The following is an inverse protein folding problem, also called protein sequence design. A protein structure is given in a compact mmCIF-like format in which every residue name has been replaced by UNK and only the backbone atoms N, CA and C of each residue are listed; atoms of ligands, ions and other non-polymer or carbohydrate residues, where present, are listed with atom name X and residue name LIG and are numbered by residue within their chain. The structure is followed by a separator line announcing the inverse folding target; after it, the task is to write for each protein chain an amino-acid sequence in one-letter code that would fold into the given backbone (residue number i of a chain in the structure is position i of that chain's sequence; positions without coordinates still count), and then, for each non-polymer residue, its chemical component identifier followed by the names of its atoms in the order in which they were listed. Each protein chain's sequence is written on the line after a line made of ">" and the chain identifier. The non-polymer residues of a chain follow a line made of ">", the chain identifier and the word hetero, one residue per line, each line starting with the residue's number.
data_IF_001436433314
#
_entry.id   IF_001436433314
#
_cell.length_a   1.000
_cell.length_b   1.000
_cell.length_c   1.000
_cell.angle_alpha   90.00
_cell.angle_beta   90.00
_cell.angle_gamma   90.00
#
_symmetry.space_group_name_H-M   'P 1'
#
loop_
_entity.id
_entity.type
_entity.pdbx_description
1 polymer ?
#
# COMPACT_ATOMS: atom_id res chain seq x y z
N UNK A 1 -3.91 6.07 1.86
CA UNK A 1 -3.87 4.60 1.48
C UNK A 1 -3.00 3.52 1.93
N UNK A 2 -1.92 3.91 2.41
CA UNK A 2 -1.33 2.74 3.43
C UNK A 2 -1.93 2.58 4.67
N UNK A 3 -2.15 3.43 5.23
CA UNK A 3 -3.52 2.90 6.35
C UNK A 3 -4.74 2.61 6.28
N UNK A 4 -5.37 2.65 4.99
CA UNK A 4 -6.37 1.85 4.15
C UNK A 4 -6.49 0.77 4.24
N UNK A 5 -5.86 0.24 3.27
CA UNK A 5 -4.72 -0.78 3.32
C UNK A 5 -4.95 -1.91 4.27
N UNK A 6 -3.86 -1.40 5.15
CA UNK A 6 -3.63 -2.04 6.60
C UNK A 6 -5.10 -2.58 7.60
N UNK A 7 -5.91 -1.17 7.53
CA UNK A 7 -6.90 -1.53 7.77
C UNK A 7 -8.29 -2.45 7.37
N UNK A 8 -8.26 -2.25 5.83
CA UNK A 8 -8.88 -3.39 4.66
C UNK A 8 -8.28 -4.98 5.16
N UNK A 9 -7.20 -5.00 5.71
CA UNK A 9 -6.48 -6.51 6.20
C UNK A 9 -7.09 -6.96 7.16
N UNK A 10 -7.02 -5.84 8.33
CA UNK A 10 -7.70 -6.17 9.84
C UNK A 10 -9.24 -6.07 10.02
N UNK A 11 -9.72 -5.76 9.18
CA UNK A 11 -11.43 -5.38 9.23
C UNK A 11 -12.06 -6.93 9.29
N UNK A 12 -11.26 -7.64 8.38
CA UNK A 12 -11.90 -9.26 9.08
C UNK A 12 -11.77 -9.76 10.95
N UNK A 13 -11.17 -9.32 11.42
CA UNK A 13 -10.15 -9.32 12.72
C UNK A 13 -11.15 -8.32 13.94
N UNK A 14 -11.92 -7.24 12.87
CA UNK A 14 -13.02 -6.23 14.20
C UNK A 14 -14.52 -6.54 13.63
N UNK A 15 -15.36 -6.66 14.85
CA UNK A 15 -16.72 -6.55 14.43
C UNK A 15 -17.01 -4.82 13.83
N UNK A 16 -17.32 -4.89 12.68
CA UNK A 16 -17.08 -3.24 12.22
C UNK A 16 -18.14 -2.50 13.19
N UNK A 17 -17.67 -1.67 13.73
CA UNK A 17 -18.49 -0.63 14.30
C UNK A 17 -18.95 0.91 13.32
N UNK A 18 -18.37 0.25 12.26
CA UNK A 18 -18.05 1.50 11.30
C UNK A 18 -19.85 2.12 10.65
N UNK A 19 -20.27 2.39 11.01
CA UNK A 19 -21.37 3.68 10.18
C UNK A 19 -20.78 3.74 8.78
N UNK A 20 -21.75 3.12 7.57
CA UNK A 20 -21.58 3.46 6.08
C UNK A 20 -21.70 4.66 5.54
N UNK A 21 -22.28 5.20 6.32
CA UNK A 21 -22.76 7.09 6.31
C UNK A 21 -21.90 7.52 6.91
N UNK A 22 -20.79 7.09 7.27
CA UNK A 22 -19.82 8.20 7.89
C UNK A 22 -18.36 7.77 7.73
N UNK A 23 -17.98 6.74 7.02
CA UNK A 23 -17.05 6.71 5.99
C UNK A 23 -17.48 6.73 4.68
N UNK A 24 -17.06 8.02 4.61
CA UNK A 24 -17.15 8.53 3.26
C UNK A 24 -15.39 7.65 2.73
N UNK A 25 -15.33 6.41 1.97
CA UNK A 25 -14.63 5.97 1.73
C UNK A 25 -14.45 6.77 0.22
N UNK A 26 -13.61 8.02 0.17
CA UNK A 26 -13.44 8.68 -1.04
C UNK A 26 -12.93 8.21 -1.74
N UNK A 27 -13.65 7.39 -2.90
CA UNK A 27 -12.89 6.86 -4.05
C UNK A 27 -11.13 7.00 -4.96
N UNK A 28 -10.26 7.11 -3.77
CA UNK A 28 -9.01 7.34 -4.25
C UNK A 28 -8.32 7.20 -5.56
N UNK A 29 -9.18 5.70 -6.34
CA UNK A 29 -8.53 5.16 -7.60
C UNK A 29 -8.96 6.07 -8.98
N UNK A 30 -9.87 6.83 -8.62
CA UNK A 30 -9.66 7.63 -9.45
C UNK A 30 -8.41 8.94 -9.49
N UNK A 31 -7.59 9.13 -8.38
CA UNK A 31 -6.11 9.97 -8.70
C UNK A 31 -5.16 8.99 -9.96
N UNK A 32 -5.34 7.55 -9.41
CA UNK A 32 -4.19 6.88 -10.22
C UNK A 32 -4.43 6.39 -11.71
N UNK A 33 -5.84 6.91 -12.15
CA UNK A 33 -5.98 6.95 -13.55
C UNK A 33 -5.81 8.32 -14.23
N UNK A 34 -5.20 9.16 -13.37
CA UNK A 34 -4.74 10.21 -14.03
C UNK A 34 -3.58 9.84 -14.75
N UNK A 35 -3.20 11.30 -15.97
CA UNK A 35 -1.97 10.95 -16.64
C UNK A 35 -1.03 11.97 -16.16
N UNK A 36 0.44 11.78 -16.11
CA UNK A 36 1.01 12.66 -15.49
C UNK A 36 1.19 14.25 -15.33
N UNK A 37 0.86 15.04 -14.62
CA UNK A 37 0.22 16.52 -14.22
C UNK A 37 1.94 17.27 -14.62
N UNK A 38 1.44 18.48 -15.40
CA UNK A 38 2.67 18.92 -15.83
C UNK A 38 2.37 20.30 -14.88
N UNK A 39 3.27 20.34 -13.72
CA UNK A 39 3.28 21.58 -12.68
C UNK A 39 4.50 22.47 -12.65
N UNK A 40 4.74 23.97 -13.45
CA UNK A 40 5.64 24.25 -13.74
C UNK A 40 6.94 23.42 -14.61
N UNK A 41 7.61 23.36 -14.17
CA UNK A 41 9.24 22.07 -14.97
C UNK A 41 9.03 20.88 -14.33
N UNK A 42 8.02 20.72 -13.64
CA UNK A 42 8.35 19.30 -13.38
C UNK A 42 6.94 18.36 -13.73
N UNK A 43 6.95 17.07 -13.90
CA UNK A 43 6.06 16.36 -14.14
C UNK A 43 5.45 15.39 -13.17
N UNK A 44 4.17 15.46 -12.26
CA UNK A 44 3.19 14.80 -11.46
C UNK A 44 2.95 13.70 -11.63
N UNK A 45 3.44 12.26 -11.65
CA UNK A 45 2.57 11.21 -11.78
C UNK A 45 2.67 10.83 -9.98
N UNK A 46 0.99 10.97 -9.74
CA UNK A 46 0.48 10.70 -8.46
C UNK A 46 0.43 8.91 -8.61
N UNK A 47 0.20 8.19 -9.31
CA UNK A 47 0.26 6.57 -9.40
C UNK A 47 1.74 6.07 -9.02
N UNK A 48 2.94 6.79 -9.73
CA UNK A 48 4.43 6.30 -9.47
C UNK A 48 4.66 6.81 -8.03
N UNK A 49 4.23 8.25 -7.69
CA UNK A 49 4.76 8.42 -6.27
C UNK A 49 4.36 7.19 -5.34
N UNK A 50 2.74 7.50 -5.38
CA UNK A 50 1.89 6.21 -4.56
C UNK A 50 2.42 5.03 -4.44
N UNK A 51 3.04 4.31 -5.67
CA UNK A 51 3.28 2.77 -5.66
C UNK A 51 4.97 3.10 -5.09
N UNK A 52 5.73 3.96 -5.41
CA UNK A 52 7.33 3.65 -4.74
C UNK A 52 7.12 4.01 -3.77
N UNK A 53 6.20 5.06 -2.69
CA UNK A 53 5.98 5.07 -1.14
C UNK A 53 5.69 3.76 -0.75
N UNK A 54 4.93 3.17 -1.04
CA UNK A 54 4.38 1.65 -0.92
C UNK A 54 5.02 0.49 -0.85
N UNK A 55 6.07 1.07 -1.76
CA UNK A 55 6.92 -0.65 -2.54
C UNK A 55 7.85 0.01 -0.83
N UNK A 56 8.21 0.82 -0.83
CA UNK A 56 9.46 1.71 0.56
C UNK A 56 8.83 1.05 1.87
N UNK A 57 7.63 1.56 2.00
CA UNK A 57 7.09 1.00 3.20
C UNK A 57 6.90 -0.28 3.94
N UNK A 58 6.38 -1.10 2.82
CA UNK A 58 6.34 -2.40 3.13
C UNK A 58 7.49 -3.19 2.52
N UNK A 59 8.55 -3.01 2.04
CA UNK A 59 9.81 -3.33 2.09
C UNK A 59 10.47 -3.12 3.86
N UNK A 60 10.21 -1.81 4.02
CA UNK A 60 10.89 -1.56 5.41
C UNK A 60 10.15 -2.13 6.73
N UNK A 61 8.86 -2.30 6.46
CA UNK A 61 7.86 -2.97 7.60
C UNK A 61 8.14 -4.75 6.96
N UNK A 62 8.65 -5.08 6.30
CA UNK A 62 9.12 -6.64 6.08
C UNK A 62 10.55 -6.79 6.75
N UNK A 63 11.42 -6.01 6.88
CA UNK A 63 12.60 -6.08 7.64
C UNK A 63 12.63 -5.73 9.05
N UNK A 64 11.58 -4.93 9.15
CA UNK A 64 11.38 -5.07 10.98
C UNK A 64 10.47 -6.21 11.74
N UNK A 65 9.31 -6.03 10.93
CA UNK A 65 8.55 -7.41 11.11
C UNK A 65 8.16 -8.56 10.42
N UNK A 66 9.01 -9.29 9.82
CA UNK A 66 9.61 -10.70 9.32
C UNK A 66 8.33 -11.46 8.84
N UNK A 67 8.09 -11.47 10.59
CA UNK A 67 6.92 -12.92 10.76
C UNK A 67 5.39 -12.31 10.04
N UNK A 68 5.52 -10.85 9.71
CA UNK A 68 4.39 -10.66 9.04
C UNK A 68 4.15 -10.08 7.49
N UNK A 69 5.13 -10.79 6.88
CA UNK A 69 5.38 -10.54 5.33
C UNK A 69 4.23 -11.13 4.85
N UNK A 70 3.35 -11.93 5.19
CA UNK A 70 1.71 -12.55 5.15
C UNK A 70 0.77 -11.34 4.40
N UNK A 71 0.60 -10.49 5.61
CA UNK A 71 0.18 -9.10 5.86
C UNK A 71 0.09 -8.35 5.01
N UNK A 72 1.59 -8.25 4.82
CA UNK A 72 2.35 -7.00 3.70
C UNK A 72 2.02 -7.17 2.28
N UNK A 73 2.27 -8.81 2.20
CA UNK A 73 2.05 -9.33 0.39
C UNK A 73 0.14 -8.84 0.27
N UNK A 74 -0.42 -9.50 1.42
CA UNK A 74 -2.33 -9.18 1.22
C UNK A 74 -2.25 -7.73 1.20
N UNK A 75 -1.98 -6.98 1.80
CA UNK A 75 -1.94 -5.06 1.48
C UNK A 75 -1.57 -5.28 -0.21
N UNK A 76 -0.68 -5.55 -0.24
CA UNK A 76 0.12 -4.93 -1.67
C UNK A 76 -0.88 -5.95 -3.01
N UNK A 77 -1.71 -7.10 -2.58
CA UNK A 77 -2.28 -7.27 -3.40
C UNK A 77 -4.01 -6.25 -3.36
N UNK A 78 -4.36 -6.18 -2.78
CA UNK A 78 -5.23 -4.14 -2.28
C UNK A 78 -4.78 -3.52 -2.99
N UNK A 79 -3.32 -3.26 -3.05
CA UNK A 79 -3.22 -1.97 -3.54
C UNK A 79 -3.79 -2.01 -5.15
N UNK A 80 -3.31 -3.76 -5.81
CA UNK A 80 -3.19 -4.12 -6.82
C UNK A 80 -4.47 -3.38 -7.54
N UNK A 81 -5.90 -4.36 -6.64
CA UNK A 81 -7.46 -4.67 -6.89
C UNK A 81 -8.08 -3.45 -7.06
N UNK A 82 -8.18 -2.69 -5.37
CA UNK A 82 -8.39 -1.28 -5.44
C UNK A 82 -8.01 0.08 -6.02
N UNK A 83 -6.49 -0.60 -6.89
CA UNK A 83 -6.21 1.43 -6.86
C UNK A 83 -5.16 0.85 -8.20
N UNK A 84 -5.35 -0.13 -8.60
CA UNK A 84 -4.81 -0.55 -9.75
C UNK A 84 -3.29 -0.27 -9.71
N UNK A 85 -2.52 -0.29 -8.68
CA UNK A 85 -1.29 -0.19 -8.34
C UNK A 85 -0.24 -0.91 -8.17
N UNK A 86 0.56 -1.54 -9.89
CA UNK A 86 2.04 -2.34 -10.12
C UNK A 86 2.53 -2.12 -9.03
N UNK A 87 2.19 -2.67 -7.86
CA UNK A 87 3.31 -3.01 -6.68
C UNK A 87 4.29 -4.01 -7.09
N UNK A 88 5.97 -3.50 -7.11
CA UNK A 88 7.18 -4.11 -7.24
C UNK A 88 6.83 -5.63 -6.09
N UNK A 89 7.39 -7.22 -6.85
CA UNK A 89 7.37 -8.41 -6.12
C UNK A 89 7.88 -8.18 -4.99
N UNK A 90 7.28 -9.11 -3.77
CA UNK A 90 7.55 -9.32 -2.45
C UNK A 90 8.87 -10.27 -2.60
N UNK A 91 10.01 -9.87 -2.58
CA UNK A 91 11.45 -10.52 -2.59
C UNK A 91 11.52 -9.80 -0.89
N UNK A 92 11.41 -10.91 0.16
CA UNK A 92 11.82 -11.19 1.75
C UNK A 92 13.37 -10.63 0.87
N UNK A 93 13.62 -9.81 2.58
CA UNK A 93 15.19 -9.64 2.18
C UNK A 93 15.72 -11.31 3.04
N UNK A 94 16.40 -11.63 2.06
CA UNK A 94 17.31 -12.50 2.26
C UNK A 94 18.03 -12.47 3.70
N UNK A 95 17.40 -13.28 4.96
CA UNK A 95 18.23 -13.23 6.00
C UNK A 95 19.73 -13.39 5.96
N UNK A 96 20.33 -12.59 5.68
CA UNK A 96 22.13 -12.58 6.13
C UNK A 96 22.17 -12.10 7.14
N UNK A 97 21.47 -11.68 8.09
CA UNK A 97 22.06 -11.85 8.97
C UNK A 97 22.49 -12.56 9.88
N UNK A 98 23.99 -12.68 9.93
CA UNK A 98 24.71 -13.36 11.07
C UNK A 98 24.73 -13.27 12.34
N UNK A 99 24.03 -13.68 13.38
CA UNK A 99 23.98 -13.50 14.32
C UNK A 99 24.95 -13.99 15.20
N UNK A 100 26.22 -12.60 15.21
CA UNK A 100 27.13 -12.66 15.70
C UNK A 100 27.30 -12.69 17.70
#
# INVERSE_FOLDING_TARGET
>A
IEKDLRLSVHTHLKLDDRNPFKVGMKDLAHFFSLNPIRFFNRFIDIKAHVTHYLDKTFYNLTTVALHDWATYSEMRNLATQRYGLIMAEAHLPSQTLEQV
#
